data_IF_877093490749
#
_entry.id   IF_877093490749
#
_cell.length_a   1.000
_cell.length_b   1.000
_cell.length_c   1.000
_cell.angle_alpha   90.00
_cell.angle_beta   90.00
_cell.angle_gamma   90.00
#
_symmetry.space_group_name_H-M   'P 1'
#
loop_
_entity.id
_entity.type
_entity.pdbx_description
1 polymer ?
#
# COMPACT_ATOMS: atom_id res chain seq x y z
N UNK A 1 -21.11 -18.58 -20.32
CA UNK A 1 -19.82 -17.89 -20.45
C UNK A 1 -18.91 -17.21 -19.09
N UNK A 2 -18.10 -17.99 -18.45
CA UNK A 2 -17.77 -17.67 -17.52
C UNK A 2 -16.39 -16.41 -17.46
N UNK A 3 -16.61 -15.09 -17.25
CA UNK A 3 -15.34 -13.94 -17.22
C UNK A 3 -15.09 -13.57 -16.32
N UNK A 4 -13.34 -13.85 -16.09
CA UNK A 4 -12.96 -13.49 -14.58
C UNK A 4 -12.53 -11.98 -14.76
N UNK A 5 -13.02 -10.71 -13.64
CA UNK A 5 -12.47 -9.87 -13.68
C UNK A 5 -11.51 -9.75 -12.83
N UNK A 6 -10.56 -9.20 -13.23
CA UNK A 6 -8.89 -8.95 -11.88
C UNK A 6 -9.39 -7.68 -11.32
N UNK A 7 -9.76 -7.49 -9.90
CA UNK A 7 -10.09 -6.18 -9.28
C UNK A 7 -9.40 -5.67 -8.68
N UNK A 8 -7.93 -6.65 -7.85
CA UNK A 8 -6.97 -6.18 -7.36
C UNK A 8 -5.97 -7.35 -7.58
N UNK A 9 -4.66 -6.21 -7.70
CA UNK A 9 -3.42 -7.22 -7.66
C UNK A 9 -2.23 -7.00 -6.69
N UNK A 10 -1.53 -7.78 -5.75
CA UNK A 10 -1.07 -7.30 -4.44
C UNK A 10 0.46 -7.95 -5.18
N UNK A 11 1.42 -7.52 -4.45
CA UNK A 11 2.63 -7.99 -4.95
C UNK A 11 3.38 -7.59 -3.22
N UNK A 12 4.11 -8.74 -2.60
CA UNK A 12 4.53 -8.62 -1.77
C UNK A 12 5.69 -9.02 -0.99
N UNK A 13 6.93 -8.41 -0.51
CA UNK A 13 8.25 -9.08 -0.08
C UNK A 13 8.45 -8.77 0.91
N UNK A 14 8.83 -9.66 2.21
CA UNK A 14 10.04 -8.97 3.07
C UNK A 14 10.97 -8.11 3.53
N UNK A 15 10.90 -7.13 3.63
CA UNK A 15 12.55 -6.29 3.68
C UNK A 15 12.29 -5.22 4.52
N UNK A 16 13.49 -5.09 5.37
CA UNK A 16 13.70 -3.53 6.58
C UNK A 16 13.20 -2.77 6.03
N UNK A 17 12.37 -1.46 7.05
CA UNK A 17 12.20 -0.40 6.68
C UNK A 17 13.29 0.12 5.84
N UNK A 18 14.50 0.64 6.18
CA UNK A 18 15.54 1.57 5.26
C UNK A 18 15.50 1.34 4.29
N UNK A 19 15.77 -0.03 3.60
CA UNK A 19 15.53 -1.15 2.28
C UNK A 19 14.50 -0.88 1.41
N UNK A 20 13.58 -0.81 2.17
CA UNK A 20 12.11 -0.56 1.74
C UNK A 20 11.95 0.74 1.24
N UNK A 21 12.29 1.80 2.22
CA UNK A 21 12.38 3.50 1.84
C UNK A 21 12.90 3.47 0.45
N UNK A 22 14.31 3.39 -0.23
CA UNK A 22 15.26 2.88 -1.71
C UNK A 22 14.45 2.26 -2.47
N UNK A 23 14.06 1.34 -2.34
CA UNK A 23 12.70 0.59 -3.09
C UNK A 23 11.77 1.39 -3.72
N UNK A 24 11.00 2.01 -2.48
CA UNK A 24 9.72 2.50 -3.11
C UNK A 24 9.97 4.10 -3.75
N UNK A 25 11.10 4.14 -3.64
CA UNK A 25 11.58 5.64 -4.27
C UNK A 25 12.12 5.11 -5.84
N UNK A 26 12.24 4.28 -6.09
CA UNK A 26 12.49 3.27 -7.60
C UNK A 26 11.70 2.82 -7.64
N UNK A 27 10.72 2.36 -7.19
CA UNK A 27 9.59 1.78 -7.91
C UNK A 27 8.88 3.00 -8.30
N UNK A 28 8.47 3.87 -7.45
CA UNK A 28 8.12 5.15 -8.08
C UNK A 28 8.67 5.74 -9.24
N UNK A 29 9.67 6.16 -9.05
CA UNK A 29 10.05 6.38 -10.47
C UNK A 29 9.76 5.81 -11.81
N UNK A 30 9.25 4.40 -11.79
CA UNK A 30 9.33 3.93 -12.92
C UNK A 30 7.89 3.94 -12.99
N UNK A 31 6.85 3.53 -12.08
CA UNK A 31 5.34 3.90 -11.97
C UNK A 31 4.96 5.65 -12.75
N UNK A 32 6.36 6.77 -12.35
CA UNK A 32 5.50 7.84 -12.64
C UNK A 32 6.04 8.27 -14.41
N UNK A 33 6.68 7.20 -14.51
CA UNK A 33 6.88 7.20 -16.49
C UNK A 33 5.49 6.49 -16.98
N UNK A 34 5.02 5.28 -16.41
CA UNK A 34 4.26 4.54 -16.99
C UNK A 34 2.62 5.22 -16.53
N UNK A 35 2.17 6.11 -15.66
CA UNK A 35 1.23 6.55 -15.30
C UNK A 35 1.22 8.44 -15.26
N UNK A 36 1.48 9.06 -16.10
CA UNK A 36 1.64 10.36 -16.36
C UNK A 36 0.31 11.37 -16.25
N UNK A 37 -1.08 10.36 -16.24
CA UNK A 37 -2.13 11.68 -16.25
C UNK A 37 -2.80 10.74 -14.91
N UNK A 38 -2.23 10.48 -13.97
CA UNK A 38 -2.87 10.51 -12.32
C UNK A 38 -2.24 11.33 -11.41
N UNK A 39 -2.80 11.67 -10.63
CA UNK A 39 -2.65 12.44 -9.45
C UNK A 39 -1.56 11.38 -8.50
N UNK A 40 -0.43 11.89 -7.64
CA UNK A 40 0.23 11.05 -6.75
C UNK A 40 0.11 11.61 -5.70
N UNK A 41 -0.28 10.99 -5.01
CA UNK A 41 0.03 11.56 -3.16
C UNK A 41 1.06 10.83 -2.58
N UNK A 42 2.13 11.26 -2.14
CA UNK A 42 2.85 11.37 -0.94
C UNK A 42 3.27 11.77 0.21
N UNK A 43 2.23 10.03 1.21
CA UNK A 43 1.81 10.96 1.63
C UNK A 43 3.30 11.04 3.25
N UNK A 44 4.45 10.66 2.60
CA UNK A 44 5.74 10.68 3.97
C UNK A 44 5.74 9.48 4.43
N UNK A 45 6.05 9.57 6.30
CA UNK A 45 6.19 8.70 6.71
C UNK A 45 5.52 8.92 8.17
N UNK A 46 4.16 8.16 8.34
CA UNK A 46 3.35 8.10 9.10
C UNK A 46 3.16 7.26 10.55
N UNK A 47 2.39 7.28 11.28
CA UNK A 47 1.86 6.24 11.96
C UNK A 47 1.29 5.52 11.46
N UNK A 48 0.92 3.75 11.39
CA UNK A 48 0.44 2.91 11.18
C UNK A 48 -0.85 2.94 11.71
N UNK A 49 -2.03 2.96 11.37
CA UNK A 49 -3.30 3.18 12.34
C UNK A 49 -3.69 2.07 13.16
N UNK A 50 -2.97 0.56 12.89
CA UNK A 50 -3.03 -0.83 13.22
C UNK A 50 -2.67 -0.49 14.74
N UNK A 51 -1.19 -0.14 15.24
CA UNK A 51 -0.91 0.03 16.09
C UNK A 51 -0.89 1.15 16.88
N UNK A 52 -2.16 1.25 18.01
CA UNK A 52 -2.18 2.52 18.90
C UNK A 52 -1.07 3.16 19.79
N UNK A 53 -0.19 2.50 19.88
CA UNK A 53 0.92 3.02 20.06
C UNK A 53 2.12 4.16 19.56
N UNK A 54 1.81 3.97 18.55
CA UNK A 54 2.23 5.08 17.73
C UNK A 54 3.60 4.52 17.08
N UNK A 55 3.92 3.39 17.48
CA UNK A 55 5.38 2.85 17.39
C UNK A 55 5.63 2.25 15.85
N UNK A 56 4.56 2.22 15.54
CA UNK A 56 4.48 1.13 14.10
C UNK A 56 4.80 2.51 12.99
N UNK A 57 5.63 2.26 11.86
CA UNK A 57 5.62 3.14 10.65
C UNK A 57 4.92 2.73 9.37
N UNK A 58 4.13 3.74 8.82
CA UNK A 58 4.40 3.39 7.44
C UNK A 58 4.48 4.61 6.22
N UNK A 59 5.22 4.20 5.42
CA UNK A 59 5.35 5.08 3.65
C UNK A 59 4.64 4.71 2.69
N UNK A 60 3.31 5.60 2.18
CA UNK A 60 3.10 5.54 1.14
C UNK A 60 2.65 6.34 0.04
N UNK A 61 2.89 5.94 -0.58
CA UNK A 61 2.83 6.90 -2.05
C UNK A 61 1.38 6.24 -3.21
N UNK A 62 0.52 6.77 -3.52
CA UNK A 62 -0.87 6.68 -3.97
C UNK A 62 -0.93 7.14 -5.45
N UNK A 63 -1.57 6.66 -6.41
CA UNK A 63 -1.52 7.15 -7.21
C UNK A 63 -3.35 7.02 -8.34
N UNK A 64 -3.40 8.12 -7.88
CA UNK A 64 -5.18 8.17 -7.97
C UNK A 64 -5.16 8.37 -9.86
N UNK A 65 -6.33 7.19 -10.25
CA UNK A 65 -6.85 7.77 -11.34
C UNK A 65 -8.32 8.62 -11.60
N UNK A 66 -8.82 8.74 -10.38
CA UNK A 66 -9.51 10.13 -9.59
C UNK A 66 -9.24 10.54 -8.85
N UNK A 67 -9.48 11.78 -8.27
CA UNK A 67 -9.39 12.36 -6.86
C UNK A 67 -9.31 11.72 -5.56
N UNK A 68 -9.95 10.57 -6.13
CA UNK A 68 -10.88 10.10 -4.39
C UNK A 68 -10.20 8.49 -4.24
N UNK A 69 -9.52 8.48 -3.04
CA UNK A 69 -8.83 7.14 -2.74
C UNK A 69 -10.02 5.94 -2.82
N UNK A 70 -11.03 6.33 -2.43
CA UNK A 70 -12.19 5.39 -2.58
C UNK A 70 -12.40 4.87 -4.05
N UNK A 71 -11.71 5.60 -5.47
CA UNK A 71 -12.34 4.77 -6.48
C UNK A 71 -10.49 4.33 -7.06
N UNK A 72 -10.70 3.67 -8.05
CA UNK A 72 -9.49 3.11 -8.49
C UNK A 72 -7.97 3.73 -8.37
N UNK A 73 -6.66 2.89 -7.81
CA UNK A 73 -5.64 3.39 -7.54
C UNK A 73 -4.61 2.29 -7.63
N UNK A 74 -3.49 2.82 -7.66
CA UNK A 74 -2.41 2.09 -7.80
C UNK A 74 -1.56 2.65 -6.43
N UNK A 75 -1.10 2.04 -5.28
CA UNK A 75 -0.61 1.78 -3.87
C UNK A 75 0.80 1.44 -4.08
N UNK A 76 1.87 1.79 -3.35
CA UNK A 76 3.38 1.30 -3.25
C UNK A 76 3.38 1.75 -1.33
N UNK A 77 3.89 1.16 -0.63
CA UNK A 77 3.71 0.94 0.49
C UNK A 77 5.13 0.46 1.55
N UNK A 78 5.18 0.71 2.44
CA UNK A 78 6.76 0.17 3.32
C UNK A 78 6.01 0.10 4.98
N UNK A 79 6.08 -1.24 5.38
CA UNK A 79 5.74 -0.74 6.76
C UNK A 79 6.79 -0.95 7.55
N UNK A 80 6.92 -0.61 8.88
CA UNK A 80 8.15 -0.81 9.16
C UNK A 80 6.86 -1.28 11.33
N UNK A 81 6.82 -2.29 11.59
CA UNK A 81 5.93 -2.88 12.89
C UNK A 81 7.26 -2.06 13.55
N UNK A 82 6.54 -2.14 15.23
CA UNK A 82 7.51 -2.21 16.37
C UNK A 82 7.71 -3.45 16.44
N UNK A 83 8.63 -3.87 17.75
CA UNK A 83 9.08 -4.52 18.09
C UNK A 83 7.78 -5.35 19.09
N UNK A 84 6.86 -4.82 19.67
CA UNK A 84 5.84 -5.02 20.07
C UNK A 84 4.76 -6.24 19.04
N UNK A 85 4.55 -5.69 18.09
CA UNK A 85 3.74 -5.99 17.34
C UNK A 85 4.71 -7.35 16.82
N UNK A 86 5.87 -7.56 16.12
CA UNK A 86 6.54 -8.29 15.81
C UNK A 86 6.33 -9.40 16.39
N UNK A 87 6.63 -8.86 17.92
CA UNK A 87 6.57 -10.21 18.87
C UNK A 87 5.34 -10.84 18.91
N UNK A 88 4.26 -10.43 18.77
CA UNK A 88 2.70 -10.71 19.44
C UNK A 88 2.36 -11.32 18.26
N UNK A 89 2.69 -10.91 16.88
CA UNK A 89 1.88 -11.22 15.89
C UNK A 89 2.73 -12.07 14.95
N UNK A 90 4.15 -12.21 14.60
CA UNK A 90 4.82 -12.45 14.00
C UNK A 90 4.94 -11.60 12.41
N UNK A 91 4.48 -10.29 12.93
CA UNK A 91 4.77 -9.73 11.58
C UNK A 91 5.74 -9.09 10.96
N UNK A 92 6.61 -9.46 9.95
CA UNK A 92 7.62 -8.42 9.19
C UNK A 92 7.59 -7.03 8.61
N UNK A 93 8.60 -6.29 8.62
CA UNK A 93 8.70 -5.77 7.66
C UNK A 93 8.26 -5.90 6.52
N UNK A 94 7.58 -5.01 5.71
CA UNK A 94 7.46 -5.26 4.46
C UNK A 94 7.63 -3.90 3.26
N UNK A 95 8.00 -4.48 2.05
CA UNK A 95 7.65 -3.52 0.82
C UNK A 95 6.07 -4.22 0.10
N UNK A 96 5.22 -3.53 -0.08
CA UNK A 96 4.08 -3.91 -1.04
C UNK A 96 3.40 -2.70 -2.12
N UNK A 97 3.39 -3.82 -3.84
CA UNK A 97 1.96 -2.54 -4.21
C UNK A 97 1.21 -3.33 -4.80
N UNK A 98 0.57 -2.57 -4.61
CA UNK A 98 -0.85 -3.00 -5.14
C UNK A 98 -1.87 -1.88 -6.17
N UNK A 99 -2.78 -2.58 -7.22
CA UNK A 99 -3.52 -2.10 -7.88
C UNK A 99 -5.13 -2.63 -7.08
N UNK A 100 -5.54 -1.54 -6.42
CA UNK A 100 -7.26 -1.88 -6.03
C UNK A 100 -8.14 -0.84 -6.93
N UNK A 101 -9.35 -1.53 -6.75
CA UNK A 101 -10.82 -1.29 -7.61
C UNK A 101 -11.40 -0.37 -6.50
N UNK A 102 -12.59 0.47 -6.85
CA UNK A 102 -13.38 0.59 -6.31
C UNK A 102 -14.28 -0.41 -5.74
N UNK A 103 -14.40 -1.38 -6.46
CA UNK A 103 -15.28 -2.71 -5.59
C UNK A 103 -14.92 -3.50 -5.33
N UNK A 104 -13.19 -3.64 -4.86
CA UNK A 104 -12.88 -4.33 -3.36
C UNK A 104 -12.44 -3.61 -2.54
N UNK A 105 -12.41 -2.10 -2.60
CA UNK A 105 -12.36 -1.59 -1.24
C UNK A 105 -13.87 -1.43 -0.72
N UNK A 106 -14.87 -0.95 -1.85
CA UNK A 106 -16.15 -1.15 -0.99
C UNK A 106 -16.09 -2.73 -0.04
N UNK A 107 -16.17 -3.98 -0.81
CA UNK A 107 -15.96 -5.11 -0.06
C UNK A 107 -14.96 -5.29 1.01
N UNK A 108 -13.76 -4.68 1.23
CA UNK A 108 -12.66 -4.88 2.17
C UNK A 108 -13.57 -3.94 3.32
N UNK A 109 -14.00 -2.68 3.08
CA UNK A 109 -14.16 -1.81 4.01
C UNK A 109 -15.89 -2.30 4.74
N UNK A 110 -16.66 -3.58 4.30
CA UNK A 110 -17.88 -4.14 4.77
C UNK A 110 -17.44 -5.11 5.22
N UNK A 111 -16.32 -5.50 5.75
CA UNK A 111 -15.57 -6.74 6.68
C UNK A 111 -16.30 -8.18 5.96
N UNK A 112 -15.56 -7.76 4.36
CA UNK A 112 -15.46 -8.88 3.54
C UNK A 112 -16.69 -9.54 3.20
N UNK A 113 -17.51 -9.18 3.63
CA UNK A 113 -19.13 -9.41 3.17
C UNK A 113 -19.85 -9.53 1.80
#
# INVERSE_FOLDING_TARGET
DKRYIIKSVIGFVFLDFKKCKIKINKVSKEIDQLFVNTEKVDSGIVEHQYDKTGNSKEYQIAYLFNVNYDDDHIRIQCTDWSSKITKEKNWGDSFNVGSYSKEILKWINNGYK
#
